data_IF_402306207629
#
_entry.id   IF_402306207629
#
_cell.length_a   1.000
_cell.length_b   1.000
_cell.length_c   1.000
_cell.angle_alpha   90.00
_cell.angle_beta   90.00
_cell.angle_gamma   90.00
#
_symmetry.space_group_name_H-M   'P 1'
#
loop_
_entity.id
_entity.type
_entity.pdbx_description
1 polymer ?
#
# COMPACT_ATOMS: atom_id res chain seq x y z
N UNK A 1 31.83 0.47 17.18
CA UNK A 1 30.53 0.95 17.51
C UNK A 1 29.36 -0.07 17.27
N UNK A 2 28.49 -0.60 17.99
CA UNK A 2 27.84 -1.11 17.58
C UNK A 2 27.07 -1.75 16.74
N UNK A 3 26.37 -2.95 15.74
CA UNK A 3 25.82 -2.65 15.01
C UNK A 3 24.48 -2.92 15.18
N UNK A 4 23.06 -2.57 14.96
CA UNK A 4 21.96 -2.61 15.39
C UNK A 4 20.95 -3.24 14.25
N UNK A 5 20.75 -4.23 13.87
CA UNK A 5 19.43 -4.51 12.66
C UNK A 5 18.60 -4.82 12.86
N UNK A 6 17.58 -3.93 12.09
CA UNK A 6 15.87 -4.09 12.64
C UNK A 6 15.47 -4.75 10.93
N UNK A 7 15.26 -5.86 10.74
CA UNK A 7 14.61 -6.59 9.60
C UNK A 7 13.04 -6.05 10.25
N UNK A 8 12.49 -5.44 9.38
CA UNK A 8 11.24 -4.74 9.02
C UNK A 8 11.04 -3.87 9.99
N UNK A 9 10.39 -2.53 9.24
CA UNK A 9 9.53 -0.97 9.25
C UNK A 9 8.70 -0.60 9.41
N UNK A 10 7.84 -1.93 10.11
CA UNK A 10 6.12 -1.83 10.30
C UNK A 10 6.55 -1.31 11.94
N UNK A 11 5.09 -1.50 12.65
CA UNK A 11 5.06 -0.39 14.24
C UNK A 11 6.24 -1.03 14.82
N UNK A 12 6.47 -2.45 15.33
CA UNK A 12 7.31 -2.71 16.11
C UNK A 12 9.04 -2.31 16.01
N UNK A 13 8.79 -2.38 14.54
CA UNK A 13 10.65 -2.12 14.13
C UNK A 13 10.51 -0.55 14.24
N UNK A 14 9.85 0.30 13.43
CA UNK A 14 9.72 1.56 13.86
C UNK A 14 9.92 2.02 15.47
N UNK A 15 9.06 1.58 15.98
CA UNK A 15 9.01 2.04 17.33
C UNK A 15 10.31 1.44 18.10
N UNK A 16 10.92 0.68 17.80
CA UNK A 16 11.97 -0.13 18.74
C UNK A 16 13.38 0.96 18.06
N UNK A 17 13.61 1.41 16.55
CA UNK A 17 14.17 2.82 15.88
C UNK A 17 13.99 3.71 16.80
N UNK A 18 13.27 4.29 16.88
CA UNK A 18 12.74 5.53 17.36
C UNK A 18 12.88 5.53 19.12
N UNK A 19 13.09 5.13 19.75
CA UNK A 19 13.06 4.68 20.93
C UNK A 19 15.23 4.79 21.12
N UNK A 20 15.31 3.59 20.36
CA UNK A 20 16.84 3.53 20.20
C UNK A 20 17.50 4.96 20.36
N UNK A 21 17.15 5.90 18.83
CA UNK A 21 17.70 6.67 19.01
C UNK A 21 17.40 8.27 19.81
N UNK A 22 16.46 7.89 20.64
CA UNK A 22 16.38 8.75 22.05
C UNK A 22 17.28 8.16 22.84
N UNK A 23 17.49 6.87 23.10
CA UNK A 23 18.10 6.51 24.38
C UNK A 23 19.79 5.97 24.57
N UNK A 24 20.21 5.68 22.54
CA UNK A 24 21.57 6.19 22.26
C UNK A 24 22.46 7.18 22.34
N UNK A 25 23.80 7.37 23.08
CA UNK A 25 24.39 8.31 23.22
C UNK A 25 24.88 8.28 21.78
N UNK A 26 25.51 9.60 21.07
CA UNK A 26 26.75 9.90 20.04
C UNK A 26 27.59 8.39 19.65
N UNK A 27 27.79 8.46 18.81
CA UNK A 27 28.73 7.04 18.75
C UNK A 27 28.44 5.73 19.42
N UNK A 28 27.45 5.39 20.26
CA UNK A 28 27.41 4.01 21.17
C UNK A 28 27.17 3.16 20.18
N UNK A 29 26.40 3.32 19.48
CA UNK A 29 25.58 1.86 18.06
C UNK A 29 24.94 2.57 16.80
N UNK A 30 25.47 1.88 15.94
CA UNK A 30 24.52 2.62 14.66
C UNK A 30 23.28 1.32 14.26
N UNK A 31 22.47 2.38 14.12
CA UNK A 31 21.03 1.23 13.85
C UNK A 31 20.75 1.50 12.64
N UNK A 32 20.11 0.27 11.63
CA UNK A 32 19.87 0.52 10.56
C UNK A 32 18.33 -0.36 10.38
N UNK A 33 17.77 0.07 10.04
CA UNK A 33 16.48 -0.91 9.12
C UNK A 33 16.06 -0.77 8.10
N UNK A 34 15.89 -2.44 7.65
CA UNK A 34 15.35 -2.73 6.42
C UNK A 34 13.99 -2.79 6.21
N UNK A 35 13.26 -2.24 5.38
CA UNK A 35 12.36 -2.27 5.29
C UNK A 35 12.23 -2.23 3.60
N UNK A 36 11.15 -2.96 2.51
CA UNK A 36 10.79 -2.44 1.13
C UNK A 36 9.82 -1.02 1.40
N UNK A 37 8.99 -1.03 2.28
CA UNK A 37 8.20 0.31 2.09
C UNK A 37 8.64 1.47 3.21
N UNK A 38 8.76 2.83 2.93
CA UNK A 38 9.60 4.04 3.68
C UNK A 38 8.27 4.28 4.77
N UNK A 39 7.64 3.78 4.92
CA UNK A 39 6.56 4.32 6.35
C UNK A 39 5.94 2.80 6.77
N UNK A 40 5.09 2.84 8.21
CA UNK A 40 4.27 2.55 9.09
C UNK A 40 3.16 2.68 8.43
N UNK A 41 2.10 1.66 8.61
CA UNK A 41 0.73 1.64 8.39
C UNK A 41 0.38 1.34 9.16
N UNK A 42 -0.67 2.19 9.87
CA UNK A 42 -1.57 2.37 10.76
C UNK A 42 -2.87 1.56 10.60
N UNK A 43 -2.88 0.04 10.58
CA UNK A 43 -3.43 -0.33 10.00
C UNK A 43 -5.15 -0.44 10.71
N UNK A 44 -5.49 0.32 12.15
CA UNK A 44 -6.80 0.85 12.47
C UNK A 44 -7.35 1.41 11.30
N UNK A 45 -6.85 2.34 10.84
CA UNK A 45 -7.71 3.46 10.25
C UNK A 45 -7.54 2.80 8.32
N UNK A 46 -7.45 1.72 8.02
CA UNK A 46 -7.85 1.29 7.13
C UNK A 46 -8.95 0.91 5.72
N UNK A 47 -9.64 0.25 7.18
CA UNK A 47 -11.39 -0.04 6.96
C UNK A 47 -11.85 1.71 6.05
N UNK A 48 -11.82 2.30 7.10
CA UNK A 48 -11.81 4.17 6.86
C UNK A 48 -11.54 4.88 5.12
N UNK A 49 -9.59 4.25 5.25
CA UNK A 49 -9.51 4.20 4.13
C UNK A 49 -9.53 4.28 2.95
N UNK A 50 -10.81 3.45 2.99
CA UNK A 50 -10.82 2.12 2.00
C UNK A 50 -12.44 3.04 1.31
N UNK A 51 -13.36 3.54 2.37
CA UNK A 51 -14.34 4.19 2.41
C UNK A 51 -14.34 5.76 1.96
N UNK A 52 -12.72 5.88 2.27
CA UNK A 52 -12.19 7.23 1.52
C UNK A 52 -12.70 8.59 3.02
N UNK A 53 -13.53 8.05 4.21
CA UNK A 53 -13.74 8.64 4.93
C UNK A 53 -12.67 9.21 6.33
N UNK A 54 -11.18 9.05 5.71
CA UNK A 54 -9.98 8.62 6.32
C UNK A 54 -8.73 8.88 4.66
N UNK A 55 -8.16 9.70 4.60
CA UNK A 55 -7.22 9.87 3.38
C UNK A 55 -6.23 8.62 3.44
N UNK A 56 -6.09 8.03 2.74
CA UNK A 56 -5.27 6.89 3.00
C UNK A 56 -3.52 7.14 3.20
N UNK A 57 -2.96 8.13 2.68
CA UNK A 57 -1.91 8.87 3.65
C UNK A 57 -1.75 9.28 4.98
N UNK A 58 -2.99 9.56 5.68
CA UNK A 58 -3.32 9.66 7.15
C UNK A 58 -3.02 8.60 7.76
N UNK A 59 -3.27 7.21 7.21
CA UNK A 59 -2.56 6.15 7.65
C UNK A 59 -2.00 5.47 7.45
N UNK A 60 -0.29 6.37 7.43
CA UNK A 60 0.68 6.26 6.83
C UNK A 60 1.86 7.04 7.44
N UNK A 61 2.77 6.84 8.40
CA UNK A 61 3.87 7.16 8.74
C UNK A 61 5.19 7.17 8.00
N UNK A 62 5.48 8.14 7.63
CA UNK A 62 7.00 8.26 7.16
C UNK A 62 8.03 7.94 8.19
N UNK A 63 8.75 6.74 7.44
CA UNK A 63 10.22 6.31 8.73
C UNK A 63 11.09 7.62 8.25
N UNK A 64 11.46 8.08 7.16
CA UNK A 64 12.52 9.07 7.36
C UNK A 64 12.05 10.70 7.83
N UNK A 65 10.67 11.03 7.97
CA UNK A 65 9.86 12.37 8.68
C UNK A 65 10.69 12.43 10.26
N UNK A 66 10.49 10.82 10.65
CA UNK A 66 10.40 10.73 12.57
C UNK A 66 11.71 9.76 12.57
N UNK A 67 12.44 9.47 12.00
CA UNK A 67 14.14 8.48 11.85
C UNK A 67 14.80 9.20 11.58
N UNK A 68 15.87 10.35 12.38
CA UNK A 68 16.47 11.56 12.07
C UNK A 68 18.08 10.81 11.77
N UNK A 69 18.37 9.79 12.80
CA UNK A 69 19.65 9.02 12.72
C UNK A 69 19.86 7.52 12.40
N UNK A 70 18.79 6.92 12.16
CA UNK A 70 18.75 5.29 11.67
C UNK A 70 18.91 5.46 10.10
N UNK A 71 20.14 4.89 9.69
CA UNK A 71 20.29 4.18 8.56
C UNK A 71 18.69 2.73 8.15
N UNK A 72 18.40 4.17 6.85
CA UNK A 72 17.12 3.52 6.36
C UNK A 72 17.88 2.16 5.06
N UNK A 73 17.31 1.83 5.24
CA UNK A 73 17.68 0.22 3.59
C UNK A 73 16.22 -0.03 2.76
N UNK A 74 16.19 0.18 1.71
CA UNK A 74 15.06 -0.06 0.89
C UNK A 74 14.91 -1.29 0.55
N UNK A 75 14.22 -2.49 0.83
CA UNK A 75 14.65 -3.94 0.25
C UNK A 75 14.16 -4.73 1.70
N UNK A 76 13.88 -6.03 1.08
CA UNK A 76 13.42 -7.20 1.79
C UNK A 76 14.80 -7.72 2.43
N UNK A 77 14.64 -8.32 3.70
CA UNK A 77 15.42 -9.18 4.17
C UNK A 77 15.20 -10.62 3.55
N UNK A 78 15.88 -11.19 3.19
CA UNK A 78 15.50 -12.96 2.17
C UNK A 78 16.44 -14.15 2.71
N UNK A 79 17.38 -13.79 3.41
CA UNK A 79 18.22 -14.36 4.23
C UNK A 79 18.73 -14.08 5.83
N UNK A 80 19.05 -14.56 6.75
CA UNK A 80 19.63 -13.91 8.11
C UNK A 80 20.48 -15.55 8.30
N UNK A 81 21.86 -15.14 8.07
CA UNK A 81 23.48 -16.26 8.53
C UNK A 81 23.87 -15.75 9.71
N UNK A 82 22.80 -16.58 10.78
CA UNK A 82 23.33 -16.40 12.18
C UNK A 82 24.41 -16.44 12.34
N UNK A 83 25.68 -17.59 12.07
CA UNK A 83 26.79 -17.89 12.18
C UNK A 83 27.92 -16.89 11.69
N UNK A 84 27.69 -15.94 10.37
CA UNK A 84 28.42 -15.39 9.93
C UNK A 84 27.97 -13.28 10.26
N UNK A 85 26.86 -13.85 11.04
CA UNK A 85 26.09 -12.64 11.15
C UNK A 85 25.72 -11.24 10.38
N UNK A 86 25.53 -12.30 9.73
CA UNK A 86 24.92 -11.20 8.28
C UNK A 86 23.36 -11.44 7.69
N UNK A 87 22.75 -10.54 7.37
CA UNK A 87 21.47 -9.92 6.93
C UNK A 87 21.68 -9.78 5.26
N UNK A 88 21.05 -11.07 3.96
CA UNK A 88 20.91 -10.64 2.76
C UNK A 88 19.59 -9.55 2.60
N UNK A 89 19.99 -8.23 2.28
CA UNK A 89 18.90 -7.71 1.60
C UNK A 89 19.05 -7.66 0.41
N UNK A 90 17.41 -7.75 -0.43
CA UNK A 90 17.56 -7.47 -1.26
C UNK A 90 16.11 -6.37 -2.02
N UNK A 91 16.73 -5.23 -2.12
CA UNK A 91 16.37 -3.83 -2.85
C UNK A 91 15.64 -4.27 -4.02
N UNK A 92 14.25 -3.49 -4.18
CA UNK A 92 13.19 -3.70 -5.37
C UNK A 92 14.28 -3.29 -6.47
N UNK A 93 15.19 -2.53 -6.92
CA UNK A 93 16.23 -2.81 -7.78
C UNK A 93 17.65 -2.85 -7.91
N UNK A 94 18.30 -3.14 -8.16
CA UNK A 94 19.96 -3.17 -8.26
C UNK A 94 19.90 -4.71 -7.43
N UNK A 95 21.74 -5.00 -7.18
CA UNK A 95 22.30 -5.30 -6.41
C UNK A 95 21.60 -5.72 -4.99
N UNK A 96 21.18 -7.50 -5.06
CA UNK A 96 21.44 -7.86 -3.37
C UNK A 96 22.98 -7.42 -2.50
N UNK A 97 22.57 -7.16 -1.12
CA UNK A 97 23.32 -6.42 -0.47
C UNK A 97 23.78 -7.47 1.04
N UNK A 98 24.71 -7.52 1.25
CA UNK A 98 24.49 -8.55 2.74
C UNK A 98 24.80 -6.96 4.03
N UNK A 99 24.58 -7.45 5.21
CA UNK A 99 24.47 -6.18 6.19
C UNK A 99 25.10 -7.39 7.17
N UNK A 100 26.10 -6.59 8.25
CA UNK A 100 26.63 -7.30 9.42
C UNK A 100 25.87 -7.02 10.19
N UNK A 101 25.67 -7.26 11.84
CA UNK A 101 25.10 -7.02 12.99
C UNK A 101 25.80 -7.82 13.71
N UNK A 102 25.78 -6.65 15.31
CA UNK A 102 25.79 -7.32 16.48
C UNK A 102 24.41 -7.81 17.22
N UNK A 103 23.34 -6.89 16.91
CA UNK A 103 22.11 -7.25 17.42
C UNK A 103 21.31 -7.39 16.05
N UNK A 104 20.34 -8.12 16.27
CA UNK A 104 19.63 -8.51 14.89
C UNK A 104 17.59 -8.40 15.77
N UNK A 105 17.05 -7.23 15.38
CA UNK A 105 15.44 -7.64 15.60
C UNK A 105 14.73 -7.52 14.61
N UNK A 106 14.56 -8.70 14.48
CA UNK A 106 13.22 -9.14 13.59
C UNK A 106 11.87 -8.63 13.95
N UNK A 107 10.99 -8.03 13.07
CA UNK A 107 10.10 -6.97 13.00
C UNK A 107 9.18 -6.85 11.40
N UNK A 108 9.33 -8.12 10.93
CA UNK A 108 9.07 -8.13 9.53
C UNK A 108 7.54 -8.63 9.28
N UNK A 109 6.96 -8.71 10.57
CA UNK A 109 5.50 -8.29 10.59
C UNK A 109 4.80 -9.64 10.05
N UNK A 110 3.36 -9.49 9.66
CA UNK A 110 2.73 -11.06 8.23
C UNK A 110 2.31 -10.38 8.08
N UNK A 111 2.46 -11.70 6.56
CA UNK A 111 1.69 -11.25 5.25
C UNK A 111 0.22 -11.79 5.53
N UNK A 112 -0.39 -11.03 4.09
CA UNK A 112 -1.82 -11.57 3.66
C UNK A 112 -1.86 -12.85 3.66
N UNK A 113 -2.42 -14.14 4.63
CA UNK A 113 -2.02 -15.83 4.10
C UNK A 113 -3.50 -15.80 2.95
N UNK A 114 -2.84 -15.98 1.47
CA UNK A 114 -4.11 -16.34 0.14
C UNK A 114 -3.73 -18.04 0.81
N UNK A 115 -5.22 -18.61 0.38
CA UNK A 115 -5.34 -19.87 0.57
C UNK A 115 -5.02 -20.27 -1.03
N UNK A 116 -4.46 -21.52 -1.17
CA UNK A 116 -4.21 -21.86 -2.28
C UNK A 116 -6.12 -22.29 -2.83
N UNK A 117 -6.47 -21.02 -3.59
CA UNK A 117 -7.67 -20.42 -3.95
C UNK A 117 -7.34 -20.29 -4.92
N UNK A 118 -7.46 -20.98 -6.56
CA UNK A 118 -7.34 -20.26 -7.92
C UNK A 118 -7.79 -18.82 -8.03
N UNK A 119 -7.02 -18.10 -8.32
CA UNK A 119 -6.89 -17.03 -9.36
C UNK A 119 -7.77 -16.25 -7.75
N UNK A 120 -7.22 -16.26 -6.43
CA UNK A 120 -7.38 -15.47 -5.15
C UNK A 120 -6.36 -14.23 -5.11
N UNK A 121 -5.09 -14.75 -5.18
CA UNK A 121 -3.83 -14.05 -5.44
C UNK A 121 -3.59 -12.88 -6.52
N UNK A 122 -4.53 -13.36 -7.49
CA UNK A 122 -4.64 -12.55 -8.89
C UNK A 122 -6.07 -11.55 -9.10
N UNK A 123 -6.64 -11.91 -8.28
CA UNK A 123 -7.53 -11.18 -8.21
C UNK A 123 -8.44 -10.52 -7.30
N UNK A 124 -7.70 -10.47 -5.67
CA UNK A 124 -8.38 -9.70 -4.93
C UNK A 124 -7.34 -9.01 -4.04
N UNK A 125 -7.92 -7.96 -3.46
CA UNK A 125 -6.90 -7.02 -3.24
C UNK A 125 -6.75 -7.71 -1.77
N UNK A 126 -5.43 -7.51 -1.16
CA UNK A 126 -5.32 -7.46 0.68
C UNK A 126 -5.76 -6.07 1.20
N UNK A 127 -5.34 -6.19 2.64
CA UNK A 127 -5.67 -4.76 3.21
C UNK A 127 -5.03 -4.32 4.76
N UNK A 128 -3.52 -4.53 4.46
CA UNK A 128 -2.75 -4.04 5.16
C UNK A 128 -1.81 -3.60 5.34
N UNK A 129 -1.78 -2.54 3.64
CA UNK A 129 -1.35 -1.21 3.23
C UNK A 129 -2.51 -0.64 2.45
N UNK A 130 -1.79 1.15 2.42
CA UNK A 130 -2.55 2.03 2.52
C UNK A 130 -2.75 1.89 0.38
N UNK A 131 -1.94 1.36 0.00
CA UNK A 131 -1.99 1.38 -1.53
C UNK A 131 -3.16 0.21 -1.43
N UNK A 132 -3.26 -0.71 -1.23
CA UNK A 132 -4.44 -1.92 -1.30
C UNK A 132 -5.73 -1.08 -1.24
N UNK A 133 -5.76 -0.37 0.13
CA UNK A 133 -7.23 0.64 0.19
C UNK A 133 -7.55 1.76 -0.17
N UNK A 134 -6.95 2.38 -1.05
CA UNK A 134 -6.77 3.43 -2.42
C UNK A 134 -6.86 2.67 -3.56
N UNK A 135 -6.49 1.25 -3.53
CA UNK A 135 -7.41 0.20 -4.81
C UNK A 135 -8.34 -0.39 -4.77
N UNK A 136 -8.56 -0.66 -3.86
CA UNK A 136 -10.09 -1.23 -3.31
C UNK A 136 -11.28 0.08 -3.25
N UNK A 137 -11.05 1.22 -2.97
CA UNK A 137 -11.93 2.40 -3.21
C UNK A 137 -12.23 2.99 -4.81
N UNK A 138 -10.83 2.81 -4.87
CA UNK A 138 -10.56 3.06 -6.94
C UNK A 138 -11.50 1.42 -7.91
N UNK A 139 -11.39 0.78 -7.66
CA UNK A 139 -12.16 -0.36 -7.62
C UNK A 139 -13.79 -0.21 -7.65
N UNK A 140 -14.32 0.08 -6.27
CA UNK A 140 -16.13 0.29 -6.08
C UNK A 140 -16.26 1.53 -6.79
N UNK A 141 -15.53 2.54 -6.79
CA UNK A 141 -16.10 4.01 -8.03
C UNK A 141 -16.10 3.63 -9.36
N UNK A 142 -15.06 2.98 -9.83
CA UNK A 142 -14.75 2.61 -11.15
C UNK A 142 -15.84 2.05 -11.53
N UNK A 143 -16.30 0.88 -11.15
CA UNK A 143 -17.51 -0.33 -10.72
C UNK A 143 -18.66 0.12 -10.90
N UNK A 144 -18.77 1.29 -10.17
CA UNK A 144 -20.12 2.50 -9.94
C UNK A 144 -20.62 2.65 -11.54
N UNK A 145 -19.57 3.37 -11.64
CA UNK A 145 -19.43 4.58 -12.78
C UNK A 145 -20.07 3.81 -14.02
N UNK A 146 -18.91 2.14 -14.37
CA UNK A 146 -19.42 1.63 -15.39
C UNK A 146 -20.79 0.76 -15.30
N UNK A 147 -21.56 0.42 -14.37
CA UNK A 147 -22.76 -0.21 -13.82
C UNK A 147 -23.64 0.93 -14.49
N UNK A 148 -23.62 2.39 -14.14
CA UNK A 148 -24.21 3.40 -14.46
C UNK A 148 -24.83 3.65 -15.86
N UNK A 149 -23.48 3.10 -16.99
CA UNK A 149 -23.91 2.93 -18.17
C UNK A 149 -24.60 1.89 -19.08
N UNK A 150 -24.77 0.75 -17.97
CA UNK A 150 -25.31 -0.29 -18.61
C UNK A 150 -26.25 -0.84 -17.86
N UNK A 151 -27.78 -1.43 -19.39
CA UNK A 151 -28.84 -1.85 -18.44
C UNK A 151 -28.77 -3.07 -17.50
N UNK A 152 -29.75 -3.09 -16.65
CA UNK A 152 -29.98 -3.86 -15.56
C UNK A 152 -29.50 -5.48 -16.22
N UNK A 153 -28.69 -6.46 -15.88
CA UNK A 153 -28.57 -7.59 -16.48
C UNK A 153 -26.91 -8.12 -15.46
N UNK A 154 -26.37 -9.46 -16.14
CA UNK A 154 -25.71 -10.08 -15.33
C UNK A 154 -24.44 -9.51 -15.27
N UNK A 155 -23.74 -8.43 -16.12
CA UNK A 155 -22.36 -7.67 -16.02
C UNK A 155 -22.47 -6.60 -15.20
N UNK A 156 -23.77 -5.78 -14.92
CA UNK A 156 -23.57 -4.53 -13.90
C UNK A 156 -23.97 -5.55 -13.16
N UNK A 157 -24.73 -6.80 -12.17
CA UNK A 157 -24.70 -7.06 -10.86
C UNK A 157 -23.47 -7.58 -10.49
N UNK A 158 -22.60 -8.14 -11.40
CA UNK A 158 -21.28 -8.25 -11.36
C UNK A 158 -20.31 -7.19 -10.94
N UNK A 159 -20.80 -5.78 -11.37
CA UNK A 159 -19.59 -4.61 -11.21
C UNK A 159 -20.12 -4.26 -9.44
N UNK A 160 -21.76 -4.40 -9.17
CA UNK A 160 -22.41 -4.05 -7.92
C UNK A 160 -21.93 -4.89 -6.81
N UNK A 161 -21.43 -6.14 -6.99
CA UNK A 161 -21.40 -7.07 -5.84
C UNK A 161 -19.63 -7.30 -5.56
N UNK A 162 -19.76 -6.74 -3.92
CA UNK A 162 -18.90 -6.74 -3.16
C UNK A 162 -18.58 -8.04 -2.43
N UNK A 163 -17.27 -9.00 -2.51
CA UNK A 163 -17.22 -9.71 -1.47
C UNK A 163 -16.10 -9.84 -0.88
N UNK A 164 -16.12 -10.12 0.56
CA UNK A 164 -15.15 -9.88 1.80
C UNK A 164 -15.08 -11.29 2.13
N UNK A 165 -13.46 -11.63 2.32
CA UNK A 165 -13.24 -12.92 2.71
C UNK A 165 -12.57 -12.69 3.94
N UNK A 166 -12.61 -13.34 5.38
CA UNK A 166 -12.77 -13.17 7.17
C UNK A 166 -13.37 -12.33 7.16
N UNK A 167 -14.14 -13.24 8.13
CA UNK A 167 -14.59 -12.43 9.32
C UNK A 167 -14.29 -11.98 10.85
N UNK A 168 -12.71 -11.63 10.25
CA UNK A 168 -12.02 -10.89 11.61
C UNK A 168 -12.56 -9.34 11.55
N UNK A 169 -12.06 -8.52 12.02
CA UNK A 169 -12.44 -7.37 12.97
C UNK A 169 -11.50 -6.31 11.27
N UNK A 170 -11.15 -6.45 10.32
CA UNK A 170 -10.52 -5.69 9.56
C UNK A 170 -11.53 -6.54 7.96
N UNK A 171 -12.27 -7.52 8.30
CA UNK A 171 -13.07 -7.35 7.06
C UNK A 171 -14.65 -7.48 7.43
N UNK A 172 -14.77 -7.27 8.73
CA UNK A 172 -16.06 -7.05 9.47
C UNK A 172 -16.42 -5.35 8.96
N UNK A 173 -14.91 -4.79 9.68
CA UNK A 173 -14.98 -3.27 9.54
C UNK A 173 -14.88 -2.88 7.73
N UNK A 174 -14.20 -3.48 7.06
CA UNK A 174 -13.60 -3.42 5.69
C UNK A 174 -14.78 -3.35 4.89
N UNK A 175 -16.16 -4.31 5.63
CA UNK A 175 -17.16 -4.73 5.03
C UNK A 175 -18.00 -3.06 5.00
N UNK A 176 -18.35 -3.40 6.28
CA UNK A 176 -19.24 -2.06 6.97
C UNK A 176 -19.17 -0.60 6.06
N UNK A 177 -17.74 -0.58 5.92
CA UNK A 177 -16.86 0.78 5.43
C UNK A 177 -17.46 0.75 4.01
N UNK A 178 -17.82 -0.24 3.51
CA UNK A 178 -17.30 -0.55 1.64
C UNK A 178 -19.34 -0.24 1.89
N UNK A 179 -19.82 -0.58 2.30
CA UNK A 179 -20.75 -0.58 1.88
C UNK A 179 -21.84 0.78 2.66
N UNK A 180 -20.95 1.63 3.14
CA UNK A 180 -21.46 2.77 3.60
C UNK A 180 -20.98 3.91 2.35
N UNK A 181 -20.02 3.36 2.55
CA UNK A 181 -19.26 4.62 0.65
C UNK A 181 -20.28 4.34 -0.51
N UNK A 182 -21.01 3.12 -0.62
CA UNK A 182 -21.99 2.72 -1.70
C UNK A 182 -23.13 3.23 -1.30
N UNK A 183 -23.93 2.96 -0.05
CA UNK A 183 -24.31 3.65 -0.06
C UNK A 183 -25.03 5.44 0.22
N UNK A 184 -23.64 6.22 0.31
CA UNK A 184 -23.38 7.41 -0.19
C UNK A 184 -23.31 7.62 -1.67
N UNK A 185 -23.13 6.49 -2.75
CA UNK A 185 -22.63 6.57 -4.07
C UNK A 185 -23.78 6.52 -4.75
N UNK A 186 -25.29 5.72 -4.20
CA UNK A 186 -26.00 6.16 -4.83
C UNK A 186 -26.69 7.63 -4.71
N UNK A 187 -26.39 8.25 -3.99
CA UNK A 187 -27.19 9.65 -4.24
C UNK A 187 -26.71 10.77 -5.94
N UNK A 188 -25.35 9.95 -5.80
CA UNK A 188 -24.71 10.64 -7.00
C UNK A 188 -25.15 9.77 -8.36
N UNK A 189 -25.39 8.25 -8.19
CA UNK A 189 -25.53 7.54 -9.71
C UNK A 189 -27.20 6.93 -9.26
N UNK A 190 -28.18 8.25 -10.13
CA UNK A 190 -29.37 7.79 -9.75
C UNK A 190 -29.90 6.59 -11.03
N UNK A 191 -28.95 6.38 -12.20
CA UNK A 191 -28.88 5.28 -12.92
C UNK A 191 -29.52 3.91 -12.25
N UNK A 192 -28.27 3.65 -10.79
CA UNK A 192 -28.44 2.50 -10.03
C UNK A 192 -29.80 2.59 -8.36
N UNK A 193 -30.41 1.42 -8.95
CA UNK A 193 -31.14 1.19 -7.71
C UNK A 193 -30.75 1.03 -6.28
N UNK A 194 -31.03 1.42 -5.33
CA UNK A 194 -30.93 0.79 -3.82
C UNK A 194 -30.86 -0.61 -3.51
N UNK A 195 -31.50 -1.33 -4.37
CA UNK A 195 -31.78 -2.66 -4.28
C UNK A 195 -30.39 -3.55 -4.98
N UNK A 196 -29.89 -2.87 -6.00
CA UNK A 196 -29.04 -3.38 -6.78
C UNK A 196 -27.57 -3.50 -6.39
N UNK A 197 -26.70 -3.04 -5.02
CA UNK A 197 -25.76 -3.09 -4.72
C UNK A 197 -25.55 -4.41 -3.64
N UNK A 198 -24.88 -5.37 -3.53
CA UNK A 198 -24.64 -6.90 -3.36
C UNK A 198 -23.29 -7.03 -2.39
N UNK A 199 -23.44 -6.99 -1.28
CA UNK A 199 -22.41 -7.16 -0.30
C UNK A 199 -22.35 -8.62 0.74
N UNK A 200 -21.67 -9.45 -0.01
CA UNK A 200 -20.65 -10.96 0.95
C UNK A 200 -19.76 -10.44 1.82
N UNK A 201 -20.17 -11.55 3.28
CA UNK A 201 -19.23 -11.54 4.07
C UNK A 201 -18.70 -13.20 3.93
N UNK A 202 -17.83 -13.61 3.39
CA UNK A 202 -17.10 -15.12 3.59
C UNK A 202 -16.10 -15.59 4.79
N UNK A 203 -16.72 -16.26 5.79
CA UNK A 203 -15.90 -16.87 6.95
C UNK A 203 -16.16 -18.44 6.64
N UNK A 204 -14.69 -19.05 7.01
CA UNK A 204 -14.15 -20.43 6.90
C UNK A 204 -14.68 -21.46 8.02
N UNK A 205 -14.73 -19.95 9.32
CA UNK A 205 -15.20 -20.67 10.79
C UNK A 205 -16.93 -20.26 10.96
N UNK A 206 -17.23 -21.05 11.87
CA UNK A 206 -18.64 -21.34 12.29
C UNK A 206 -19.05 -19.35 12.56
N UNK A 207 -18.29 -18.55 13.00
CA UNK A 207 -18.35 -17.24 13.52
C UNK A 207 -17.29 -16.15 12.89
N UNK A 208 -18.22 -15.45 13.04
CA UNK A 208 -17.45 -14.09 12.26
C UNK A 208 -16.67 -13.14 14.05
N UNK A 209 -15.69 -12.23 14.10
CA UNK A 209 -15.09 -11.94 15.31
C UNK A 209 -15.00 -12.90 16.46
N UNK A 210 -13.81 -13.99 16.50
CA UNK A 210 -13.95 -15.02 17.12
C UNK A 210 -12.72 -14.53 18.07
N UNK A 211 -12.28 -13.39 18.14
CA UNK A 211 -11.96 -12.82 19.51
C UNK A 211 -12.56 -11.94 20.39
N UNK A 212 -14.08 -12.01 20.34
CA UNK A 212 -15.48 -10.72 20.62
C UNK A 212 -16.24 -11.89 21.53
N UNK A 213 -16.64 -11.60 22.59
CA UNK A 213 -17.52 -12.33 23.68
C UNK A 213 -18.65 -12.52 22.67
N UNK A 214 -19.54 -13.08 22.85
CA UNK A 214 -20.82 -14.01 22.34
C UNK A 214 -21.87 -13.21 22.18
N UNK A 215 -22.22 -12.22 23.20
CA UNK A 215 -23.04 -11.11 23.28
C UNK A 215 -22.86 -10.40 22.20
N UNK A 216 -22.00 -8.95 22.00
CA UNK A 216 -21.60 -8.50 21.48
C UNK A 216 -21.47 -9.04 19.72
N UNK A 217 -20.88 -10.10 19.71
CA UNK A 217 -20.11 -11.07 18.53
C UNK A 217 -22.19 -11.15 18.20
N UNK A 218 -22.99 -11.70 18.61
CA UNK A 218 -24.55 -11.89 18.09
C UNK A 218 -24.71 -10.36 17.66
N UNK A 219 -24.61 -9.52 18.69
CA UNK A 219 -25.04 -8.08 17.57
C UNK A 219 -24.30 -7.69 16.51
N UNK A 220 -23.66 -7.74 16.10
CA UNK A 220 -22.80 -8.01 14.97
C UNK A 220 -23.31 -8.45 14.30
N UNK A 221 -23.53 -9.80 14.16
CA UNK A 221 -24.27 -10.87 12.96
C UNK A 221 -25.64 -9.82 12.95
N UNK A 222 -26.66 -9.31 13.64
CA UNK A 222 -28.06 -8.64 13.42
C UNK A 222 -27.62 -7.31 12.83
N UNK A 223 -26.91 -6.64 13.56
CA UNK A 223 -26.89 -5.63 12.69
C UNK A 223 -26.02 -5.43 11.46
N UNK A 224 -25.31 -6.41 11.09
CA UNK A 224 -24.84 -6.54 9.42
C UNK A 224 -25.80 -7.16 8.75
N UNK A 225 -26.44 -7.96 9.37
CA UNK A 225 -27.60 -9.10 8.15
C UNK A 225 -29.06 -7.07 8.24
N UNK A 226 -29.55 -6.82 9.54
CA UNK A 226 -30.28 -5.83 9.32
C UNK A 226 -29.67 -4.63 8.10
N UNK A 227 -28.52 -4.33 8.25
CA UNK A 227 -27.95 -3.61 6.99
C UNK A 227 -27.99 -3.87 5.90
N UNK A 228 -28.15 -5.35 5.36
CA UNK A 228 -27.57 -6.07 4.00
C UNK A 228 -29.22 -6.44 3.50
N UNK A 229 -29.99 -6.18 4.20
CA UNK A 229 -32.02 -6.91 4.02
C UNK A 229 -32.18 -5.77 3.18
N UNK A 230 -32.06 -4.82 2.37
CA UNK A 230 -32.70 -4.08 1.38
C UNK A 230 -32.87 -4.67 0.07
N UNK A 231 -33.11 -5.52 -0.77
CA UNK A 231 -33.58 -6.12 -1.72
C UNK A 231 -33.88 -7.19 -1.34
N UNK A 232 -35.67 -7.09 -1.80
CA UNK A 232 -36.00 -8.90 -2.12
C UNK A 232 -35.43 -9.52 -3.15
N UNK A 233 -34.83 -10.77 -2.68
CA UNK A 233 -34.65 -11.92 -3.81
C UNK A 233 -32.85 -11.74 -3.81
N UNK A 234 -32.05 -11.28 -3.10
CA UNK A 234 -31.10 -11.55 -3.34
C UNK A 234 -30.49 -12.04 -1.65
N UNK A 235 -29.76 -13.34 -1.54
CA UNK A 235 -29.28 -13.41 -0.59
C UNK A 235 -28.23 -13.13 0.28
N UNK A 236 -28.55 -12.14 1.19
CA UNK A 236 -27.40 -11.84 1.95
C UNK A 236 -27.62 -12.54 2.96
N UNK A 237 -27.14 -13.63 2.86
CA UNK A 237 -26.46 -14.71 3.98
C UNK A 237 -24.96 -14.53 4.07
N UNK A 238 -24.88 -14.05 5.27
CA UNK A 238 -23.41 -15.05 5.77
C UNK A 238 -23.30 -16.41 5.20
N UNK A 239 -22.82 -16.81 4.00
CA UNK A 239 -22.39 -18.17 3.82
C UNK A 239 -21.37 -18.68 4.41
N UNK A 240 -21.65 -20.00 4.77
CA UNK A 240 -20.75 -20.92 5.00
C UNK A 240 -19.85 -21.38 3.70
N UNK A 241 -18.36 -20.64 3.64
CA UNK A 241 -17.52 -21.14 2.44
C UNK A 241 -17.52 -22.31 2.53
N UNK A 242 -17.73 -23.44 1.45
CA UNK A 242 -17.03 -24.79 1.87
C UNK A 242 -15.39 -24.95 1.21
N UNK A 243 -14.78 -25.55 1.85
CA UNK A 243 -13.26 -24.87 1.24
C UNK A 243 -13.68 -25.99 -0.08
N UNK A 244 -12.60 -25.03 -1.34
CA UNK A 244 -13.97 -25.36 -2.48
C UNK A 244 -14.74 -25.48 -3.04
N UNK A 245 -15.82 -24.32 -2.75
CA UNK A 245 -16.80 -23.75 -3.07
C UNK A 245 -15.87 -23.07 -4.42
N UNK A 246 -16.08 -23.07 -5.83
CA UNK A 246 -15.88 -22.92 -6.48
C UNK A 246 -15.67 -20.76 -6.72
N UNK A 247 -14.99 -19.80 -5.57
CA UNK A 247 -15.19 -18.68 -6.69
C UNK A 247 -15.82 -18.45 -7.83
N UNK A 248 -17.18 -17.84 -7.82
CA UNK A 248 -17.87 -17.73 -9.47
C UNK A 248 -17.02 -17.25 -10.76
N UNK A 249 -16.62 -17.52 -11.57
CA UNK A 249 -15.74 -17.28 -12.75
C UNK A 249 -15.95 -15.86 -13.16
N UNK A 250 -16.27 -15.21 -12.08
CA UNK A 250 -16.37 -13.58 -11.89
C UNK A 250 -15.63 -13.13 -12.84
N UNK A 251 -14.87 -13.03 -13.45
CA UNK A 251 -13.76 -12.46 -14.72
C UNK A 251 -14.19 -11.00 -14.44
N UNK A 252 -14.10 -10.15 -13.03
CA UNK A 252 -13.10 -8.63 -13.44
C UNK A 252 -12.42 -8.78 -14.02
N UNK A 253 -12.51 -8.52 -15.45
CA UNK A 253 -11.44 -7.66 -16.24
C UNK A 253 -11.11 -6.51 -15.70
N UNK A 254 -10.37 -6.37 -14.98
CA UNK A 254 -9.53 -5.04 -15.21
C UNK A 254 -8.68 -4.91 -15.97
N UNK A 255 -9.65 -3.63 -16.60
CA UNK A 255 -7.93 -2.68 -17.45
C UNK A 255 -6.97 -2.13 -17.09
N UNK A 256 -6.22 -1.80 -17.77
CA UNK A 256 -4.57 -1.76 -16.81
C UNK A 256 -4.67 -0.44 -15.81
N UNK A 257 -5.65 -0.80 -14.54
CA UNK A 257 -4.50 -0.29 -13.61
C UNK A 257 -3.19 -0.23 -13.25
N UNK A 258 -2.74 0.88 -13.79
CA UNK A 258 -1.17 0.63 -13.41
C UNK A 258 -0.92 0.06 -12.18
N UNK A 259 -1.15 -1.24 -11.61
CA UNK A 259 -0.50 -1.40 -10.25
C UNK A 259 0.27 -2.83 -10.22
N UNK A 260 0.80 -3.01 -11.57
CA UNK A 260 1.56 -3.96 -11.65
C UNK A 260 3.35 -3.48 -11.19
N UNK A 261 3.98 -3.93 -9.57
CA UNK A 261 4.81 -4.06 -9.83
C UNK A 261 5.80 -4.67 -10.23
N UNK A 262 5.10 -5.21 -11.27
CA UNK A 262 6.36 -6.38 -12.29
C UNK A 262 5.98 -5.66 -13.63
N UNK A 263 6.99 -4.71 -13.80
CA UNK A 263 7.02 -4.42 -15.50
C UNK A 263 7.33 -5.56 -16.23
N UNK A 264 6.63 -6.17 -17.34
CA UNK A 264 7.06 -6.93 -18.05
C UNK A 264 8.25 -6.44 -18.76
N UNK A 265 9.26 -7.73 -18.88
CA UNK A 265 10.57 -7.20 -19.41
C UNK A 265 10.24 -7.12 -21.15
N UNK A 266 10.22 -6.14 -22.16
CA UNK A 266 10.45 -5.73 -23.72
C UNK A 266 11.37 -6.68 -23.85
N UNK A 267 11.15 -7.17 -25.32
CA UNK A 267 12.96 -8.54 -25.39
C UNK A 267 13.45 -7.20 -26.10
N UNK A 268 14.74 -7.04 -25.96
CA UNK A 268 16.11 -6.42 -25.94
C UNK A 268 15.89 -5.93 -27.58
N UNK A 269 15.33 -4.82 -28.44
CA UNK A 269 15.65 -4.65 -29.63
C UNK A 269 16.93 -4.37 -29.79
N UNK A 270 17.95 -4.82 -29.78
CA UNK A 270 19.11 -4.29 -30.38
C UNK A 270 19.03 -3.16 -31.24
N UNK A 271 19.56 -2.22 -30.65
CA UNK A 271 19.47 -0.49 -31.42
C UNK A 271 21.33 -0.85 -32.13
N UNK A 272 21.07 -0.11 -33.34
CA UNK A 272 22.64 -0.85 -34.21
C UNK A 272 23.27 0.67 -33.91
N UNK A 273 24.82 -0.02 -33.15
CA UNK A 273 25.69 0.55 -33.18
C UNK A 273 26.32 1.95 -33.90
N UNK A 274 25.94 3.31 -33.68
CA UNK A 274 27.10 4.34 -34.36
C UNK A 274 27.96 4.21 -34.03
N UNK A 275 28.81 4.69 -35.48
CA UNK A 275 30.38 4.41 -35.39
C UNK A 275 30.89 5.45 -34.73
N UNK A 276 31.78 5.66 -33.66
CA UNK A 276 32.56 6.67 -33.18
C UNK A 276 32.95 7.66 -33.91
N UNK A 277 33.25 8.95 -33.79
CA UNK A 277 33.38 9.98 -34.73
C UNK A 277 34.94 10.31 -33.84
N UNK A 278 35.72 10.47 -34.37
CA UNK A 278 37.06 10.10 -34.15
C UNK A 278 37.23 11.65 -33.88
N UNK A 279 37.91 12.08 -32.30
CA UNK A 279 38.86 13.36 -31.89
C UNK A 279 39.46 13.59 -33.00
N UNK A 280 39.54 15.12 -33.67
CA UNK A 280 40.32 16.12 -33.89
C UNK A 280 40.42 17.08 -32.98
N UNK A 281 42.19 17.19 -32.65
CA UNK A 281 42.94 18.29 -32.29
C UNK A 281 42.51 19.53 -31.97
N UNK A 282 43.67 20.86 -31.18
CA UNK A 282 43.05 22.02 -31.06
C UNK A 282 43.95 22.95 -32.33
N UNK A 283 42.85 23.81 -32.99
CA UNK A 283 43.95 24.94 -33.57
C UNK A 283 43.80 25.99 -32.94
N UNK A 284 44.80 26.68 -32.48
CA UNK A 284 45.38 28.15 -32.50
C UNK A 284 44.91 29.35 -33.41
N UNK A 285 44.63 30.37 -32.73
CA UNK A 285 44.76 31.56 -32.99
C UNK A 285 44.06 32.98 -32.32
N UNK A 286 44.61 33.51 -31.46
CA UNK A 286 45.10 34.59 -31.38
C UNK A 286 44.16 35.83 -31.37
N UNK A 287 44.29 37.16 -30.37
CA UNK A 287 43.91 38.34 -30.34
C UNK A 287 43.12 39.20 -29.61
N UNK A 288 43.92 40.48 -29.02
CA UNK A 288 43.21 41.72 -28.46
C UNK A 288 42.93 41.48 -27.05
N UNK A 289 42.92 41.71 -25.94
CA UNK A 289 43.85 43.24 -25.40
C UNK A 289 42.61 44.46 -25.03
N UNK A 290 42.81 45.13 -24.37
CA UNK A 290 42.65 46.01 -23.45
C UNK A 290 40.76 46.59 -23.30
N UNK A 291 40.18 46.98 -22.24
CA UNK A 291 40.85 47.79 -21.35
C UNK A 291 39.56 48.28 -20.48
N UNK A 292 39.99 48.11 -18.97
CA UNK A 292 39.43 49.68 -18.39
C UNK A 292 38.11 50.19 -17.50
N UNK A 293 38.56 50.70 -16.27
CA UNK A 293 37.22 51.22 -15.25
C UNK A 293 36.34 50.48 -14.92
N UNK A 294 35.72 50.91 -13.80
CA UNK A 294 35.91 51.88 -12.66
C UNK A 294 35.23 51.88 -11.78
N UNK A 295 34.82 52.23 -10.45
CA UNK A 295 33.76 53.19 -9.74
C UNK A 295 32.18 52.23 -9.54
N UNK A 296 31.90 51.67 -8.49
CA UNK A 296 31.94 52.64 -6.83
C UNK A 296 31.07 53.57 -7.11
N UNK A 297 30.32 53.35 -6.05
CA UNK A 297 28.48 53.97 -4.88
C UNK A 297 27.73 53.57 -5.15
N UNK A 298 26.66 53.04 -4.42
CA UNK A 298 26.77 53.80 -2.84
C UNK A 298 24.98 53.02 -2.63
N UNK A 299 24.73 52.39 -1.79
CA UNK A 299 24.32 53.37 -0.48
C UNK A 299 22.66 53.28 -0.40
N UNK A 300 21.95 53.25 0.81
CA UNK A 300 20.84 53.35 1.51
C UNK A 300 19.39 52.40 0.64
N UNK A 301 18.87 52.18 1.19
CA UNK A 301 18.33 51.44 2.79
C UNK A 301 17.11 52.16 2.74
N UNK A 302 15.90 51.46 3.16
CA UNK A 302 14.73 51.54 3.96
C UNK A 302 14.22 50.50 4.43
N UNK A 303 13.96 49.59 5.37
CA UNK A 303 12.65 50.49 6.39
C UNK A 303 11.62 50.35 6.73
N UNK A 304 11.31 49.59 7.58
CA UNK A 304 10.15 49.23 8.17
C UNK A 304 9.48 47.85 7.38
N UNK A 305 8.37 46.88 8.04
CA UNK A 305 7.92 46.77 9.64
C UNK A 305 6.66 47.03 9.45
N UNK A 306 6.13 46.02 9.83
CA UNK A 306 5.05 45.38 10.71
C UNK A 306 4.07 44.17 10.08
#
# INVERSE_FOLDING_TARGET
MREILIAGGGYAGFYTAWILEKRLRAGEARVTVVDPRPYVTYQPFLPEAVAGSVEARQAAVSLRRHLDYTRLVAGSVTEIRHSARTVTVRPEAGTSLDLHYDVLVVTAGAVTRTFPIAGLSDQAYGLKHVEEAAAIRDCLLTSFDRAAGLSRGPERTELLAVTVVGGGFSGVEGRGELLALATALLKQYPEIGADEPAFHLVEARDRILPGVADRPGAWVVRSLEGRGAGAPEHPAGLRRGRPGAAVGRHRVRLGPAGVDGRQRRQPDRAQPQRPARRRAGPAHRTGGSAGHHGHRGGARGLGGGR
#
